data_IF_804079695382
#
_entry.id   IF_804079695382
#
_cell.length_a   1.000
_cell.length_b   1.000
_cell.length_c   1.000
_cell.angle_alpha   90.00
_cell.angle_beta   90.00
_cell.angle_gamma   90.00
#
_symmetry.space_group_name_H-M   'P 1'
#
loop_
_entity.id
_entity.type
_entity.pdbx_description
1 polymer ?
#
# COMPACT_ATOMS: atom_id res chain seq x y z
N UNK A 1 5.00 22.35 -17.92
CA UNK A 1 3.94 22.22 -17.08
C UNK A 1 4.03 22.23 -15.57
N UNK A 2 3.42 22.72 -15.08
CA UNK A 2 3.35 22.17 -13.53
C UNK A 2 3.19 21.14 -13.06
N UNK A 3 3.95 20.68 -11.97
CA UNK A 3 3.85 18.97 -11.59
C UNK A 3 3.66 19.22 -10.37
N UNK A 4 3.28 18.60 -9.38
CA UNK A 4 3.16 18.75 -7.75
C UNK A 4 3.29 17.37 -7.69
N UNK A 5 4.58 16.83 -6.64
CA UNK A 5 4.81 15.63 -6.26
C UNK A 5 3.88 15.32 -4.50
N UNK A 6 3.64 14.93 -4.62
CA UNK A 6 2.12 14.62 -3.05
C UNK A 6 2.65 13.69 -2.55
N UNK A 7 2.82 13.86 -1.32
CA UNK A 7 3.32 12.47 -0.32
C UNK A 7 2.96 12.61 1.04
N UNK A 8 3.08 11.51 1.64
CA UNK A 8 2.93 11.61 3.52
C UNK A 8 3.99 11.37 3.86
N UNK A 9 4.85 12.66 4.73
CA UNK A 9 5.28 12.14 6.06
C UNK A 9 5.04 12.30 7.38
N UNK A 10 4.27 12.84 7.84
CA UNK A 10 3.22 13.53 8.95
C UNK A 10 2.13 13.24 8.84
N UNK A 11 1.44 11.90 9.13
CA UNK A 11 0.29 11.71 9.51
C UNK A 11 -0.76 12.76 10.56
N UNK A 12 -0.49 13.13 10.97
CA UNK A 12 -1.10 13.69 12.06
C UNK A 12 -1.31 15.44 12.03
N UNK A 13 -1.41 15.74 10.81
CA UNK A 13 -2.05 16.85 10.29
C UNK A 13 -2.84 16.80 9.71
N UNK A 14 -3.81 16.81 10.40
CA UNK A 14 -5.30 16.37 10.19
C UNK A 14 -6.50 17.10 11.51
N UNK A 15 -7.63 17.17 11.40
CA UNK A 15 -8.74 18.01 12.78
C UNK A 15 -8.26 16.96 13.67
N UNK A 16 -8.43 15.91 13.45
CA UNK A 16 -8.79 15.17 14.49
C UNK A 16 -8.58 13.47 14.15
N UNK A 17 -7.57 13.38 15.00
CA UNK A 17 -7.33 11.70 14.89
C UNK A 17 -8.02 10.53 15.18
N UNK A 18 -7.99 9.40 14.45
CA UNK A 18 -8.98 8.58 14.40
C UNK A 18 -8.05 6.74 14.68
N UNK A 19 -8.54 6.18 14.99
CA UNK A 19 -8.01 5.13 14.97
C UNK A 19 -6.48 5.18 14.80
N UNK A 20 -5.67 4.19 14.20
CA UNK A 20 -4.54 3.97 13.68
C UNK A 20 -3.94 5.29 12.88
N UNK A 21 -3.33 6.05 12.71
CA UNK A 21 -2.30 7.06 12.11
C UNK A 21 -1.32 5.94 11.10
N UNK A 22 -1.34 5.63 9.59
CA UNK A 22 -0.49 5.70 8.57
C UNK A 22 0.85 5.60 9.06
N UNK A 23 1.80 4.37 9.13
CA UNK A 23 2.91 4.44 9.65
C UNK A 23 3.52 4.77 8.12
N UNK A 24 3.08 4.37 6.88
CA UNK A 24 3.92 4.42 5.79
C UNK A 24 4.02 5.75 4.96
N UNK A 25 5.52 5.67 4.66
CA UNK A 25 6.30 7.09 4.23
C UNK A 25 7.03 6.33 3.56
N UNK A 26 7.10 7.47 1.71
CA UNK A 26 7.80 7.26 0.86
C UNK A 26 9.19 8.17 1.92
N UNK A 27 10.27 7.66 0.66
CA UNK A 27 12.12 7.89 1.88
C UNK A 27 11.99 9.45 0.69
N UNK A 28 12.56 10.33 1.73
CA UNK A 28 12.92 11.17 1.29
C UNK A 28 14.24 11.46 -0.27
N UNK A 29 15.05 10.57 0.05
CA UNK A 29 15.89 10.24 -1.01
C UNK A 29 14.61 10.22 -2.63
N UNK A 30 13.75 8.89 -2.65
CA UNK A 30 13.34 9.04 -3.54
C UNK A 30 12.42 10.19 -3.89
N UNK A 31 11.79 10.92 -2.97
CA UNK A 31 10.81 12.13 -3.57
C UNK A 31 12.49 13.07 -4.52
N UNK A 32 12.85 13.03 -3.69
CA UNK A 32 14.37 13.84 -4.00
C UNK A 32 14.70 13.61 -5.84
N UNK A 33 14.35 12.24 -6.04
CA UNK A 33 15.17 11.38 -7.38
C UNK A 33 13.59 11.75 -8.20
N UNK A 34 12.73 11.63 -7.93
CA UNK A 34 11.14 11.89 -8.34
C UNK A 34 11.51 13.64 -8.77
N UNK A 35 11.42 14.68 -8.33
CA UNK A 35 11.10 15.75 -8.02
C UNK A 35 12.56 15.87 -9.49
N UNK A 36 13.38 15.76 -9.74
CA UNK A 36 15.00 15.98 -9.81
C UNK A 36 14.37 15.53 -11.70
N UNK A 37 14.22 14.43 -11.42
CA UNK A 37 14.01 13.70 -13.00
C UNK A 37 12.49 14.63 -13.66
N UNK A 38 11.82 14.75 -13.06
CA UNK A 38 10.58 15.66 -13.54
C UNK A 38 11.02 16.95 -14.56
N UNK A 39 12.07 18.26 -13.27
CA UNK A 39 12.79 18.78 -13.67
C UNK A 39 13.60 19.09 -14.58
N UNK A 40 14.42 18.19 -14.93
CA UNK A 40 15.48 17.51 -15.92
C UNK A 40 14.47 17.54 -17.26
N UNK A 41 13.34 16.95 -17.16
CA UNK A 41 12.02 16.87 -17.98
C UNK A 41 11.63 18.32 -18.51
N UNK A 42 12.26 19.34 -17.65
CA UNK A 42 11.42 20.41 -18.61
C UNK A 42 10.10 20.88 -17.68
N UNK A 43 9.75 20.01 -16.08
CA UNK A 43 8.09 20.92 -15.68
C UNK A 43 8.88 22.28 -14.69
N UNK A 44 8.07 22.60 -14.37
CA UNK A 44 7.52 23.43 -12.94
C UNK A 44 7.45 22.44 -12.20
N UNK A 45 8.50 22.07 -11.06
CA UNK A 45 8.28 21.19 -10.01
C UNK A 45 8.37 21.78 -8.43
N UNK A 46 6.97 20.83 -7.61
CA UNK A 46 7.62 21.11 -6.07
C UNK A 46 6.77 20.16 -5.55
N UNK A 47 7.09 20.09 -4.02
CA UNK A 47 6.89 18.43 -3.76
C UNK A 47 5.75 19.05 -2.40
N UNK A 48 5.01 18.60 -1.91
CA UNK A 48 3.93 18.88 -1.02
C UNK A 48 3.71 17.76 -0.32
N UNK A 49 3.55 18.12 1.14
CA UNK A 49 2.42 16.97 2.33
C UNK A 49 1.06 17.16 1.56
N UNK A 50 0.28 15.90 1.56
CA UNK A 50 -1.16 15.70 1.50
C UNK A 50 -1.93 15.65 2.80
N UNK A 51 -1.93 17.16 3.55
CA UNK A 51 -2.38 17.30 5.05
C UNK A 51 -3.88 17.74 4.24
N UNK A 52 -4.59 18.36 5.21
CA UNK A 52 -6.10 19.25 5.45
C UNK A 52 -5.64 20.61 4.94
N UNK A 53 -4.76 20.86 4.58
CA UNK A 53 -3.68 22.48 3.57
C UNK A 53 -3.77 21.97 1.94
N UNK A 54 -3.65 20.67 1.63
CA UNK A 54 -3.55 20.44 -0.03
C UNK A 54 -3.88 21.09 -0.70
N UNK A 55 -5.51 21.36 -0.83
CA UNK A 55 -5.96 22.29 -1.95
C UNK A 55 -5.42 23.08 -2.03
N UNK A 56 -5.65 24.11 -0.92
CA UNK A 56 -5.03 25.36 -0.56
C UNK A 56 -3.53 25.96 -1.59
N UNK A 57 -2.88 24.83 -1.18
CA UNK A 57 -1.18 24.58 -1.38
C UNK A 57 -1.59 24.38 -3.32
N UNK A 58 -2.22 23.72 -3.70
CA UNK A 58 -2.84 23.27 -5.04
C UNK A 58 -2.96 24.36 -5.81
N UNK A 59 -3.96 25.05 -5.05
CA UNK A 59 -4.48 26.53 -5.85
C UNK A 59 -3.65 27.32 -5.98
N UNK A 60 -2.98 27.56 -4.78
CA UNK A 60 -1.46 29.02 -4.95
C UNK A 60 -0.28 28.07 -6.42
N UNK A 61 -0.63 26.98 -6.13
CA UNK A 61 0.96 26.06 -7.15
C UNK A 61 0.13 26.38 -8.48
N UNK A 62 -0.66 25.83 -9.01
CA UNK A 62 -1.66 25.88 -10.34
C UNK A 62 -3.45 26.02 -10.47
N UNK A 63 -2.97 27.57 -10.47
CA UNK A 63 -4.52 27.76 -10.83
C UNK A 63 -4.50 27.51 -12.21
N UNK A 64 -6.25 27.74 -12.14
CA UNK A 64 -7.07 27.21 -13.23
C UNK A 64 -7.07 27.73 -14.20
N UNK A 65 -6.97 26.85 -15.23
CA UNK A 65 -6.27 27.20 -16.72
C UNK A 65 -7.37 28.11 -17.27
N UNK A 66 -6.85 28.68 -18.57
CA UNK A 66 -7.63 29.84 -19.39
C UNK A 66 -7.80 28.70 -20.19
N UNK A 67 -8.34 28.96 -21.60
CA UNK A 67 -8.66 28.14 -22.81
C UNK A 67 -7.52 27.95 -23.15
N UNK A 68 -6.94 26.99 -24.00
CA UNK A 68 -6.09 26.61 -24.30
C UNK A 68 -4.65 26.52 -23.40
N UNK A 69 -4.70 26.71 -22.64
CA UNK A 69 -3.53 26.31 -21.37
C UNK A 69 -3.47 24.86 -21.01
N UNK A 70 -2.10 24.22 -21.01
CA UNK A 70 -2.62 22.68 -20.51
C UNK A 70 -2.82 23.08 -18.64
N UNK A 71 -3.41 22.20 -18.00
CA UNK A 71 -3.30 22.15 -16.79
C UNK A 71 -2.34 21.32 -16.07
N UNK A 72 -1.97 22.16 -14.95
CA UNK A 72 -1.13 20.79 -13.82
C UNK A 72 -1.12 19.70 -13.85
N UNK A 73 -0.37 18.80 -13.01
CA UNK A 73 -0.86 17.57 -12.67
C UNK A 73 -0.39 17.19 -11.42
N UNK A 74 -0.71 16.03 -10.57
CA UNK A 74 -0.22 15.83 -9.39
C UNK A 74 0.49 14.18 -9.92
N UNK A 75 1.48 14.21 -9.33
CA UNK A 75 2.49 13.20 -9.37
C UNK A 75 2.41 12.48 -7.95
N UNK A 76 0.85 11.47 -7.88
CA UNK A 76 0.76 11.62 -6.41
C UNK A 76 1.36 10.00 -6.19
N UNK A 77 2.57 9.90 -4.51
CA UNK A 77 3.03 9.21 -3.99
C UNK A 77 3.02 9.19 -2.49
N UNK A 78 1.58 9.58 -2.01
CA UNK A 78 0.73 9.76 -0.98
C UNK A 78 0.45 8.27 -0.47
N UNK A 79 0.44 7.76 0.96
CA UNK A 79 -0.21 6.75 1.26
C UNK A 79 -1.44 6.96 2.12
N UNK A 80 -1.78 7.98 2.43
CA UNK A 80 -3.08 8.65 3.34
C UNK A 80 -1.99 8.76 4.71
N UNK A 81 -3.51 9.38 5.20
CA UNK A 81 -2.87 9.57 6.54
C UNK A 81 -3.51 8.60 7.82
N UNK A 82 -4.86 8.42 7.68
CA UNK A 82 -5.44 7.43 8.85
C UNK A 82 -6.70 6.76 8.16
N UNK A 83 -7.46 5.74 8.53
CA UNK A 83 -8.52 4.88 8.39
C UNK A 83 -8.59 4.10 7.36
N UNK A 84 -9.45 3.12 6.97
CA UNK A 84 -9.43 1.57 6.07
C UNK A 84 -8.91 2.10 4.79
N UNK A 85 -9.55 2.87 4.27
CA UNK A 85 -9.70 3.55 2.67
C UNK A 85 -8.37 4.36 2.29
N UNK A 86 -7.23 4.44 3.19
CA UNK A 86 -6.26 5.93 3.31
C UNK A 86 -5.67 6.26 2.27
N UNK A 87 -5.19 5.32 0.77
CA UNK A 87 -4.58 5.61 -0.62
C UNK A 87 -5.50 6.08 -0.94
N UNK A 88 -7.16 6.43 -0.95
CA UNK A 88 -7.86 7.31 -1.48
C UNK A 88 -7.87 8.37 -1.50
N UNK A 89 -7.40 8.79 -0.60
CA UNK A 89 -7.11 10.59 0.30
C UNK A 89 -6.99 11.29 -0.93
N UNK A 90 -5.72 11.42 -1.31
CA UNK A 90 -5.27 11.95 -2.03
C UNK A 90 -6.23 12.20 -3.75
N UNK A 91 -6.17 10.71 -4.36
CA UNK A 91 -6.82 10.98 -5.81
C UNK A 91 -8.95 11.12 -5.65
N UNK A 92 -8.96 10.93 -4.67
CA UNK A 92 -10.44 11.46 -4.08
C UNK A 92 -10.43 13.12 -4.36
N UNK A 93 -9.70 13.68 -3.24
CA UNK A 93 -9.69 14.97 -3.47
C UNK A 93 -8.88 15.67 -4.73
N UNK A 94 -8.27 14.98 -5.70
CA UNK A 94 -7.63 15.40 -7.13
C UNK A 94 -9.44 15.39 -7.92
N UNK A 95 -9.51 14.29 -7.86
CA UNK A 95 -10.89 14.31 -8.20
C UNK A 95 -12.16 14.79 -8.25
N UNK A 96 -12.32 15.50 -7.09
CA UNK A 96 -13.49 16.57 -6.72
C UNK A 96 -12.53 18.10 -6.83
N UNK A 97 -11.20 18.43 -7.12
CA UNK A 97 -11.37 19.68 -7.24
C UNK A 97 -10.49 19.56 -8.78
N UNK A 98 -10.91 18.22 -9.70
CA UNK A 98 -10.93 18.69 -11.23
C UNK A 98 -8.78 18.31 -11.98
N UNK A 99 -8.32 18.18 -10.75
CA UNK A 99 -6.94 18.27 -11.17
C UNK A 99 -6.31 16.91 -11.43
N UNK A 100 -5.81 17.05 -13.31
CA UNK A 100 -5.16 15.69 -13.16
C UNK A 100 -4.04 14.80 -12.69
N UNK A 101 -4.02 13.49 -12.73
CA UNK A 101 -2.89 12.42 -11.68
C UNK A 101 -2.76 11.57 -12.27
N UNK A 102 -1.66 10.98 -11.23
CA UNK A 102 -0.86 9.80 -12.36
C UNK A 102 -1.26 8.60 -11.31
N UNK A 103 -1.12 7.51 -11.52
CA UNK A 103 -1.63 6.00 -10.87
C UNK A 103 -2.94 5.78 -10.61
N UNK A 104 -3.72 5.02 -10.16
CA UNK A 104 -4.99 4.38 -9.77
C UNK A 104 -5.88 5.66 -8.80
N UNK A 105 -7.33 5.64 -9.81
CA UNK A 105 -7.77 6.19 -9.08
C UNK A 105 -8.26 5.61 -7.66
N UNK A 106 -9.46 6.07 -6.73
CA UNK A 106 -9.98 5.65 -5.40
C UNK A 106 -10.22 4.40 -5.67
N UNK A 107 -11.57 4.01 -6.72
CA UNK A 107 -12.03 2.91 -6.48
C UNK A 107 -10.63 1.41 -6.55
N UNK A 108 -9.82 1.92 -7.58
CA UNK A 108 -8.54 1.06 -8.00
C UNK A 108 -8.10 0.99 -6.68
N UNK A 109 -8.08 1.94 -5.70
CA UNK A 109 -6.70 2.03 -4.46
C UNK A 109 -7.34 1.04 -3.16
N UNK A 110 -8.97 1.69 -2.97
CA UNK A 110 -9.80 0.96 -2.22
C UNK A 110 -9.60 -0.63 -2.38
N UNK A 111 -10.18 -1.44 -3.37
CA UNK A 111 -10.18 -2.86 -3.93
C UNK A 111 -8.62 -3.52 -3.62
N UNK A 112 -7.50 -3.05 -4.12
CA UNK A 112 -6.16 -3.43 -4.34
C UNK A 112 -5.59 -3.03 -2.40
N UNK A 113 -6.25 -2.24 -2.00
CA UNK A 113 -5.68 -2.09 -0.47
C UNK A 113 -6.49 -3.19 0.77
N UNK A 114 -7.80 -3.53 0.33
CA UNK A 114 -8.30 -4.75 1.08
C UNK A 114 -7.90 -6.18 -0.22
N UNK A 115 -7.63 -6.71 1.18
CA UNK A 115 -6.60 -8.10 0.66
C UNK A 115 -7.99 -9.21 0.86
N UNK A 116 -8.65 -8.97 1.58
CA UNK A 116 -10.00 -9.95 1.01
C UNK A 116 -10.53 -9.73 0.26
N UNK A 117 -11.65 -8.54 -0.17
CA UNK A 117 -12.24 -7.72 -1.26
C UNK A 117 -11.07 -8.11 -2.79
N UNK A 118 -10.07 -7.87 -2.67
CA UNK A 118 -8.97 -8.34 -3.97
C UNK A 118 -8.96 -10.04 -3.65
N UNK A 119 -8.47 -10.46 -3.15
CA UNK A 119 -8.90 -12.07 -3.25
C UNK A 119 -10.15 -12.74 -3.18
N UNK A 120 -11.18 -11.98 -3.36
CA UNK A 120 -12.67 -12.79 -3.58
C UNK A 120 -12.83 -12.50 -4.97
N UNK A 121 -12.50 -10.96 -5.43
CA UNK A 121 -12.57 -10.49 -7.21
C UNK A 121 -11.18 -11.27 -7.86
N UNK A 122 -10.23 -11.86 -7.10
CA UNK A 122 -9.53 -12.78 -7.92
C UNK A 122 -9.72 -14.29 -8.72
N UNK A 123 -10.24 -14.56 -7.32
CA UNK A 123 -11.17 -15.98 -7.40
C UNK A 123 -12.34 -15.90 -8.29
N UNK A 124 -13.11 -14.76 -8.27
CA UNK A 124 -14.05 -15.43 -8.18
C UNK A 124 -13.65 -14.96 -10.05
N UNK A 125 -12.58 -14.38 -10.82
CA UNK A 125 -12.67 -14.62 -12.04
C UNK A 125 -11.25 -15.84 -12.36
N UNK A 126 -11.21 -16.54 -11.42
CA UNK A 126 -10.10 -17.79 -11.89
C UNK A 126 -8.73 -17.87 -11.37
N UNK A 127 -8.27 -16.63 -11.10
CA UNK A 127 -7.44 -16.37 -10.65
C UNK A 127 -7.15 -16.38 -9.04
N UNK A 128 -6.26 -17.64 -9.44
CA UNK A 128 -5.55 -18.78 -7.36
C UNK A 128 -5.23 -17.68 -6.66
N UNK A 129 -5.62 -17.71 -5.74
CA UNK A 129 -5.04 -17.00 -4.42
C UNK A 129 -4.73 -18.20 -3.17
N UNK A 130 -4.08 -17.99 -2.39
CA UNK A 130 -3.72 -19.19 -1.11
C UNK A 130 -5.18 -19.17 -0.47
N UNK A 131 -5.68 -20.31 0.35
CA UNK A 131 -6.68 -20.74 0.87
C UNK A 131 -6.70 -19.82 2.37
N UNK A 132 -7.41 -18.99 2.76
CA UNK A 132 -7.79 -17.80 4.00
C UNK A 132 -8.94 -18.06 4.87
N UNK A 133 -8.79 -17.33 6.00
CA UNK A 133 -9.61 -17.26 6.68
C UNK A 133 -10.02 -16.27 7.49
N UNK A 134 -10.77 -14.96 8.06
CA UNK A 134 -10.75 -13.45 8.49
C UNK A 134 -11.46 -14.45 9.85
N UNK A 135 -10.42 -14.14 10.87
CA UNK A 135 -10.73 -14.11 12.48
C UNK A 135 -11.22 -12.54 13.01
N UNK A 136 -12.57 -12.42 13.27
CA UNK A 136 -13.08 -11.66 13.68
C UNK A 136 -12.83 -11.25 15.14
N UNK A 137 -11.88 -12.31 16.36
CA UNK A 137 -11.68 -12.19 17.56
C UNK A 137 -10.05 -13.57 17.94
N UNK A 138 -9.86 -13.08 18.25
CA UNK A 138 -8.03 -13.87 18.63
C UNK A 138 -8.54 -15.35 19.14
N UNK A 139 -9.68 -16.16 19.82
CA UNK A 139 -10.45 -17.43 19.76
C UNK A 139 -11.21 -17.51 18.80
N UNK A 140 -11.17 -17.29 17.53
CA UNK A 140 -11.84 -17.51 16.42
C UNK A 140 -11.20 -19.01 15.72
N UNK A 141 -11.67 -20.18 15.98
CA UNK A 141 -11.05 -21.35 14.77
C UNK A 141 -10.92 -20.88 13.50
N UNK A 142 -10.00 -21.34 13.16
CA UNK A 142 -9.94 -21.32 11.32
C UNK A 142 -11.05 -22.67 10.54
N UNK A 143 -11.59 -22.22 9.63
CA UNK A 143 -12.59 -22.98 9.35
C UNK A 143 -11.68 -24.47 8.64
N UNK A 144 -12.45 -25.77 8.82
CA UNK A 144 -12.13 -27.20 8.43
C UNK A 144 -11.56 -27.03 6.83
N UNK A 145 -10.60 -27.34 6.86
CA UNK A 145 -9.75 -27.66 5.14
C UNK A 145 -8.62 -26.57 5.38
N UNK A 146 -8.54 -25.28 6.36
CA UNK A 146 -7.32 -24.43 5.85
C UNK A 146 -6.02 -25.15 6.67
N UNK A 147 -5.08 -25.64 5.98
CA UNK A 147 -3.58 -26.38 6.25
C UNK A 147 -2.92 -25.23 7.00
N UNK A 148 -2.09 -25.79 8.32
CA UNK A 148 -0.74 -25.46 8.28
C UNK A 148 0.39 -26.06 7.52
N UNK A 149 1.86 -24.55 7.35
CA UNK A 149 1.70 -23.63 7.95
C UNK A 149 0.97 -22.57 7.85
N UNK A 150 0.60 -21.13 8.15
CA UNK A 150 -0.28 -19.99 7.94
C UNK A 150 0.32 -19.23 8.07
N UNK A 151 0.20 -18.01 7.03
CA UNK A 151 0.71 -16.72 7.37
C UNK A 151 -0.12 -15.98 8.13
N UNK A 152 -0.12 -15.46 9.50
CA UNK A 152 -1.40 -14.27 9.98
C UNK A 152 -0.57 -13.08 10.04
N UNK A 153 -1.62 -12.33 9.79
CA UNK A 153 -1.23 -10.70 9.54
C UNK A 153 -2.60 -9.45 10.12
N UNK A 154 -2.52 -8.33 9.86
CA UNK A 154 -3.59 -7.63 10.22
C UNK A 154 -4.22 -7.46 9.14
N UNK A 155 -5.62 -7.14 8.82
CA UNK A 155 -6.22 -7.68 7.18
C UNK A 155 -6.25 -6.06 6.84
N UNK A 156 -5.77 -4.72 7.33
CA UNK A 156 -5.98 -3.81 6.45
C UNK A 156 -4.77 -2.68 6.45
N UNK A 157 -3.52 -3.54 7.42
CA UNK A 157 -2.29 -2.71 7.41
C UNK A 157 -1.34 -3.44 6.04
N UNK A 158 -0.75 -2.43 5.63
CA UNK A 158 0.51 -2.62 4.57
C UNK A 158 1.65 -2.84 5.47
N UNK A 159 3.36 -3.50 4.68
CA UNK A 159 4.23 -3.55 4.69
C UNK A 159 5.04 -4.43 5.87
N UNK A 160 4.06 -5.59 5.72
CA UNK A 160 4.20 -7.06 6.53
C UNK A 160 4.56 -6.39 8.00
N UNK A 161 4.13 -5.10 8.31
CA UNK A 161 4.07 -5.00 10.02
C UNK A 161 2.70 -5.73 10.58
N UNK A 162 3.18 -6.92 11.92
CA UNK A 162 3.15 -7.96 12.74
C UNK A 162 2.17 -9.46 11.98
N UNK A 163 2.77 -9.87 10.73
CA UNK A 163 3.29 -11.07 9.80
C UNK A 163 3.64 -11.91 10.77
N UNK A 164 3.17 -12.67 10.76
CA UNK A 164 3.70 -14.10 11.49
C UNK A 164 3.53 -15.55 10.77
N UNK A 165 4.45 -16.36 10.94
CA UNK A 165 4.25 -17.97 10.13
C UNK A 165 3.74 -18.68 11.43
N UNK A 166 2.37 -19.20 11.38
CA UNK A 166 2.07 -20.19 12.44
C UNK A 166 1.98 -21.57 11.64
N UNK A 167 2.82 -22.73 12.87
CA UNK A 167 2.47 -24.05 12.48
C UNK A 167 1.56 -24.98 12.86
N UNK A 168 0.78 -24.22 14.10
CA UNK A 168 0.14 -25.04 14.99
C UNK A 168 -1.19 -24.27 15.66
N UNK A 169 -2.27 -24.59 16.56
CA UNK A 169 -3.34 -23.94 16.91
C UNK A 169 -2.89 -22.85 18.03
N UNK A 170 -2.17 -23.02 18.40
CA UNK A 170 -1.40 -22.35 19.64
C UNK A 170 -0.71 -21.56 19.69
N UNK A 171 0.23 -21.31 18.16
CA UNK A 171 0.89 -20.65 17.60
C UNK A 171 0.16 -19.18 17.21
N UNK A 172 -1.47 -19.90 16.17
CA UNK A 172 -1.99 -18.96 15.40
C UNK A 172 -2.54 -17.91 16.91
N UNK A 173 -3.45 -18.76 17.75
CA UNK A 173 -4.16 -18.04 18.79
C UNK A 173 -3.14 -16.94 19.43
N UNK A 174 -2.19 -17.19 19.93
CA UNK A 174 -0.98 -16.01 20.27
C UNK A 174 -0.74 -15.20 19.40
N UNK A 175 -0.59 -15.14 17.58
CA UNK A 175 -0.26 -14.29 17.06
C UNK A 175 -1.36 -13.89 16.72
N UNK A 176 -2.16 -14.12 16.57
CA UNK A 176 -3.94 -13.43 16.50
C UNK A 176 -3.99 -12.35 17.94
N UNK A 177 -3.94 -13.11 18.98
CA UNK A 177 -4.12 -12.17 19.89
C UNK A 177 -3.21 -10.85 20.00
N UNK A 178 -1.90 -11.11 19.64
CA UNK A 178 -0.53 -10.32 19.46
C UNK A 178 -1.05 -9.15 18.28
N UNK A 179 -1.64 -9.41 17.41
CA UNK A 179 -2.35 -8.63 16.01
C UNK A 179 -3.53 -7.47 16.67
N UNK A 180 -4.86 -8.90 17.39
CA UNK A 180 -5.97 -7.94 17.73
C UNK A 180 -5.06 -6.83 18.96
N UNK A 181 -4.35 -6.85 20.12
CA UNK A 181 -4.24 -5.98 20.94
C UNK A 181 -3.48 -5.05 20.28
N UNK A 182 -2.59 -5.18 19.29
CA UNK A 182 -1.62 -4.09 18.62
C UNK A 182 -2.54 -3.07 17.64
N UNK A 183 -3.11 -3.62 16.91
CA UNK A 183 -3.83 -3.11 15.65
C UNK A 183 -5.90 -2.87 16.03
N UNK A 184 -5.97 -3.58 16.70
CA UNK A 184 -7.54 -3.34 17.34
C UNK A 184 -8.53 -3.88 16.27
N UNK A 185 -8.33 -4.50 15.06
CA UNK A 185 -8.38 -5.47 13.68
C UNK A 185 -8.49 -6.71 13.65
N UNK A 186 -9.49 -7.16 13.28
CA UNK A 186 -9.43 -8.97 12.26
C UNK A 186 -8.16 -8.79 11.81
N UNK A 187 -8.33 -10.13 12.19
CA UNK A 187 -6.43 -11.11 11.32
C UNK A 187 -7.01 -12.12 10.14
N UNK A 188 -6.36 -12.11 9.12
CA UNK A 188 -6.03 -12.48 8.00
C UNK A 188 -5.42 -13.32 8.15
N UNK A 189 -6.17 -14.94 8.18
CA UNK A 189 -5.14 -16.63 8.40
C UNK A 189 -4.86 -16.54 6.60
N UNK A 190 -3.69 -16.62 5.84
CA UNK A 190 -3.88 -17.80 4.87
C UNK A 190 -2.92 -18.62 4.80
N UNK A 191 -3.05 -19.68 4.59
CA UNK A 191 -2.28 -20.83 3.69
C UNK A 191 -0.74 -20.54 3.52
N UNK A 192 0.00 -20.68 4.45
CA UNK A 192 1.45 -20.62 3.31
C UNK A 192 1.88 -21.54 2.15
N UNK A 193 2.13 -20.65 1.22
CA UNK A 193 2.50 -21.33 -0.12
C UNK A 193 4.19 -21.34 -0.15
N UNK A 194 4.46 -22.35 0.06
CA UNK A 194 5.91 -22.77 -0.66
C UNK A 194 6.24 -22.95 -1.85
N UNK A 195 7.00 -21.90 -2.31
CA UNK A 195 8.12 -21.61 -3.26
C UNK A 195 8.30 -20.31 -3.37
N UNK A 196 8.54 -20.02 -4.56
CA UNK A 196 9.13 -18.33 -5.45
C UNK A 196 7.99 -17.36 -5.42
N UNK A 197 8.52 -16.39 -5.20
CA UNK A 197 8.17 -15.09 -5.02
C UNK A 197 8.33 -14.02 -5.98
N UNK A 198 7.30 -14.17 -7.00
CA UNK A 198 7.53 -13.39 -8.30
C UNK A 198 6.78 -12.14 -8.41
N UNK A 199 7.84 -10.80 -8.79
CA UNK A 199 6.99 -9.57 -9.04
C UNK A 199 6.69 -9.00 -10.58
N UNK A 200 5.74 -8.41 -10.72
CA UNK A 200 5.81 -7.80 -12.23
C UNK A 200 4.95 -7.01 -12.37
N UNK A 201 5.92 -6.37 -13.03
CA UNK A 201 5.22 -4.58 -13.32
C UNK A 201 4.37 -4.41 -14.41
N UNK A 202 3.48 -3.46 -13.79
CA UNK A 202 2.35 -2.97 -15.14
C UNK A 202 2.22 -1.61 -15.12
N UNK A 203 1.90 -0.67 -16.52
CA UNK A 203 1.66 0.53 -16.86
C UNK A 203 1.26 0.51 -17.85
N UNK A 204 0.36 1.80 -17.49
CA UNK A 204 -0.69 1.96 -18.51
C UNK A 204 -2.03 1.46 -18.29
N UNK A 205 -3.05 2.47 -19.09
CA UNK A 205 -4.66 2.61 -18.51
C UNK A 205 -5.38 1.02 -19.14
N UNK A 206 -4.64 0.79 -20.34
CA UNK A 206 -5.64 -0.45 -21.82
C UNK A 206 -5.10 -0.48 -22.83
N UNK A 207 -4.79 -1.56 -23.17
CA UNK A 207 -4.18 -2.67 -22.63
C UNK A 207 -2.87 -1.95 -21.94
N UNK A 208 -2.18 -2.71 -20.31
CA UNK A 208 -1.57 -2.37 -19.61
C UNK A 208 -0.07 -2.93 -20.47
N UNK A 209 0.75 -2.64 -20.69
CA UNK A 209 1.92 -3.07 -20.60
C UNK A 209 2.76 -3.58 -19.35
N UNK A 210 3.06 -5.08 -19.53
CA UNK A 210 3.75 -6.08 -18.86
C UNK A 210 5.27 -5.72 -18.96
N UNK A 211 5.63 -5.50 -17.81
CA UNK A 211 7.52 -5.60 -17.58
C UNK A 211 8.08 -7.28 -17.43
N UNK A 212 9.42 -7.95 -17.50
CA UNK A 212 9.42 -8.47 -16.90
C UNK A 212 9.57 -8.78 -15.60
N UNK A 213 9.49 -10.54 -14.87
CA UNK A 213 9.39 -10.56 -13.76
C UNK A 213 10.57 -10.54 -13.52
N UNK A 214 10.47 -10.11 -12.06
CA UNK A 214 11.05 -10.67 -11.35
C UNK A 214 11.38 -11.25 -9.92
N UNK A 215 12.26 -12.04 -9.64
CA UNK A 215 12.01 -12.80 -8.58
C UNK A 215 13.01 -12.44 -7.05
N UNK A 216 12.30 -12.52 -6.14
CA UNK A 216 13.14 -12.58 -4.93
C UNK A 216 13.54 -13.75 -4.53
N UNK A 217 14.83 -13.66 -4.38
CA UNK A 217 15.70 -14.55 -3.73
C UNK A 217 15.59 -14.13 -1.97
N UNK A 218 15.80 -15.35 -1.27
CA UNK A 218 15.60 -14.95 0.02
C UNK A 218 16.48 -15.52 0.50
N UNK A 219 17.93 -15.71 0.21
CA UNK A 219 18.81 -16.81 0.88
C UNK A 219 18.49 -17.89 1.83
N UNK A 220 19.46 -17.84 2.94
CA UNK A 220 18.91 -18.50 3.76
C UNK A 220 18.60 -17.70 5.18
N UNK A 221 17.22 -18.63 5.37
CA UNK A 221 16.60 -18.22 6.32
C UNK A 221 15.25 -18.22 6.00
N UNK A 222 14.13 -17.71 7.09
CA UNK A 222 12.81 -17.68 6.46
C UNK A 222 11.95 -17.64 4.91
N UNK A 223 11.46 -18.42 4.56
CA UNK A 223 11.27 -18.05 3.07
C UNK A 223 9.92 -17.16 2.53
N UNK A 224 10.06 -15.94 3.80
CA UNK A 224 8.77 -14.84 3.54
C UNK A 224 9.98 -13.45 3.68
N UNK A 225 9.28 -12.35 2.75
CA UNK A 225 9.53 -11.07 2.92
C UNK A 225 9.62 -10.45 4.28
N UNK A 226 9.49 -10.33 5.25
CA UNK A 226 9.44 -9.82 6.57
C UNK A 226 9.85 -7.95 6.35
N UNK A 227 8.99 -7.61 7.75
CA UNK A 227 9.23 -6.16 7.77
C UNK A 227 11.01 -5.87 7.90
N UNK A 228 11.73 -6.64 8.69
CA UNK A 228 12.88 -6.15 9.12
C UNK A 228 13.85 -6.57 8.19
N UNK A 229 13.54 -7.40 6.30
CA UNK A 229 14.15 -7.33 5.02
C UNK A 229 14.11 -6.03 4.76
N UNK A 230 12.55 -5.56 4.37
CA UNK A 230 12.31 -4.22 4.02
C UNK A 230 12.65 -3.19 4.30
N UNK A 231 13.36 -3.42 5.88
CA UNK A 231 13.97 -2.04 6.59
C UNK A 231 15.42 -2.33 6.42
N UNK A 232 16.24 -3.06 6.10
CA UNK A 232 17.40 -3.61 6.18
C UNK A 232 17.73 -3.57 7.03
N UNK A 233 16.26 -4.66 8.30
CA UNK A 233 17.14 -4.65 9.96
C UNK A 233 17.31 -6.29 9.96
N UNK A 234 17.02 -7.26 9.74
CA UNK A 234 17.07 -8.22 9.36
C UNK A 234 18.28 -8.81 8.79
N UNK A 235 19.54 -7.92 8.41
CA UNK A 235 20.66 -7.92 7.72
C UNK A 235 20.66 -9.17 6.65
N UNK A 236 19.39 -9.46 6.07
CA UNK A 236 19.41 -10.56 4.70
C UNK A 236 19.32 -9.67 3.83
N UNK A 237 20.05 -9.84 2.60
CA UNK A 237 20.27 -9.21 1.31
C UNK A 237 19.25 -10.22 0.79
N UNK A 238 17.92 -9.51 0.32
CA UNK A 238 16.64 -9.84 -0.91
C UNK A 238 17.47 -9.28 -1.97
N UNK A 239 17.43 -10.35 -3.18
CA UNK A 239 17.97 -10.24 -4.35
C UNK A 239 16.64 -10.29 -5.05
N UNK A 240 16.11 -9.17 -5.92
CA UNK A 240 15.47 -8.83 -7.00
C UNK A 240 15.80 -10.03 -8.63
#
# INVERSE_FOLDING_TARGET
MRVAVVYNRDSRSVINLFGMPNQEKIGLKTIKRLTDALRAGGHQVTAMEADKELIAKLESFMPRVVAGERPGMVFNVSYGLQGQARYTHVPSILEMVGIPYVASGPLGHSLALDKVVTKMILRQNGIPTPEFAVLETPEMPVPDGLPYPMVVKPKNEAVSFGLAVVHDTDELRTSAKVIFDRFSQPVLAEQYVEGREINVGLLGNGPPEAFPPVMLSFGDGPQIYTYEDKTGRSGRQIQP
#
